data_IF_270389678734
#
_entry.id   IF_270389678734
#
_cell.length_a   1.000
_cell.length_b   1.000
_cell.length_c   1.000
_cell.angle_alpha   90.00
_cell.angle_beta   90.00
_cell.angle_gamma   90.00
#
_symmetry.space_group_name_H-M   'P 1'
#
loop_
_entity.id
_entity.type
_entity.pdbx_description
1 polymer ?
#
# COMPACT_ATOMS: atom_id res chain seq x y z
N UNK A 1 -61.46 57.42 22.88
CA UNK A 1 -61.56 58.15 21.50
C UNK A 1 -61.75 59.33 21.44
N UNK A 2 -60.66 60.19 20.85
CA UNK A 2 -61.32 62.01 20.77
C UNK A 2 -62.61 61.72 20.45
N UNK A 3 -62.90 62.50 21.03
CA UNK A 3 -64.77 62.82 20.67
C UNK A 3 -64.19 64.45 19.50
N UNK A 4 -63.89 64.39 18.46
CA UNK A 4 -63.80 65.20 17.82
C UNK A 4 -65.17 66.48 17.79
N UNK A 5 -65.18 67.62 18.19
CA UNK A 5 -66.14 67.98 18.17
C UNK A 5 -66.65 68.98 17.30
N UNK A 6 -66.98 68.31 16.03
CA UNK A 6 -67.36 69.00 15.02
C UNK A 6 -69.04 68.84 14.74
N UNK A 7 -69.45 70.24 14.50
CA UNK A 7 -70.70 70.34 14.20
C UNK A 7 -71.71 69.65 13.35
N UNK A 8 -72.63 68.92 14.11
CA UNK A 8 -73.99 68.40 13.01
C UNK A 8 -74.25 69.28 11.85
N UNK A 9 -73.94 69.03 10.19
CA UNK A 9 -74.26 69.83 9.46
C UNK A 9 -75.82 69.85 9.23
N UNK A 10 -76.55 70.65 8.78
CA UNK A 10 -77.85 70.74 7.99
C UNK A 10 -78.12 70.32 6.60
N UNK A 11 -79.49 70.15 6.25
CA UNK A 11 -79.25 70.14 4.53
C UNK A 11 -79.59 71.52 3.57
N UNK A 12 -79.43 72.41 4.89
CA UNK A 12 -79.85 74.02 4.05
C UNK A 12 -78.77 74.52 3.74
N UNK A 13 -79.15 75.70 2.56
CA UNK A 13 -77.69 76.46 2.35
C UNK A 13 -77.74 78.27 3.27
N UNK A 14 -78.59 77.86 4.47
CA UNK A 14 -78.49 79.38 5.28
C UNK A 14 -77.24 79.62 5.96
N UNK A 15 -76.68 80.59 6.18
CA UNK A 15 -75.91 81.48 6.81
C UNK A 15 -75.45 80.74 7.88
N UNK A 16 -76.38 79.80 9.08
CA UNK A 16 -75.61 79.32 9.85
C UNK A 16 -74.97 77.98 9.54
N UNK A 17 -75.62 77.18 8.39
CA UNK A 17 -74.99 76.49 8.12
C UNK A 17 -73.30 76.60 6.88
N UNK A 18 -73.42 77.98 6.66
CA UNK A 18 -72.14 78.35 6.01
C UNK A 18 -71.07 78.38 7.33
N UNK A 19 -71.44 79.07 8.06
CA UNK A 19 -70.61 79.05 9.53
C UNK A 19 -70.23 77.61 10.25
N UNK A 20 -71.06 77.14 10.54
CA UNK A 20 -70.72 75.83 10.99
C UNK A 20 -69.77 74.90 10.27
N UNK A 21 -70.12 74.71 8.74
CA UNK A 21 -69.21 73.82 7.87
C UNK A 21 -67.47 74.51 7.85
N UNK A 22 -67.64 76.40 7.78
CA UNK A 22 -66.38 76.65 7.80
C UNK A 22 -65.36 76.61 9.17
N UNK A 23 -65.95 76.54 10.44
CA UNK A 23 -65.93 76.56 11.78
C UNK A 23 -65.62 74.61 11.53
N UNK A 24 -66.55 73.83 10.98
CA UNK A 24 -65.62 71.92 10.80
C UNK A 24 -64.58 72.39 10.03
N UNK A 25 -64.54 73.07 9.19
CA UNK A 25 -62.99 73.07 8.56
C UNK A 25 -61.69 73.59 8.84
N UNK A 26 -62.01 74.43 9.68
CA UNK A 26 -61.13 75.14 10.63
C UNK A 26 -60.51 73.86 11.88
N UNK A 27 -61.24 73.58 12.48
CA UNK A 27 -61.23 72.28 13.50
C UNK A 27 -60.40 71.39 13.03
N UNK A 28 -60.95 70.91 11.66
CA UNK A 28 -60.74 69.68 11.17
C UNK A 28 -58.61 70.08 10.39
N UNK A 29 -58.77 71.17 10.18
CA UNK A 29 -57.42 71.53 9.76
C UNK A 29 -56.47 71.80 10.63
N UNK A 30 -56.57 71.98 11.96
CA UNK A 30 -55.86 72.60 13.28
C UNK A 30 -55.95 70.68 14.10
N UNK A 31 -56.86 69.75 13.78
CA UNK A 31 -56.61 68.22 14.35
C UNK A 31 -55.76 67.93 13.27
N UNK A 32 -55.90 68.07 11.43
CA UNK A 32 -54.36 67.52 11.02
C UNK A 32 -53.37 68.19 10.97
N UNK A 33 -53.07 69.25 11.56
CA UNK A 33 -52.12 69.72 11.96
C UNK A 33 -50.95 69.13 13.19
N UNK A 34 -51.85 69.03 14.15
CA UNK A 34 -51.81 68.07 15.79
C UNK A 34 -51.18 66.51 15.08
N UNK A 35 -51.78 65.87 14.08
CA UNK A 35 -51.13 64.57 13.81
C UNK A 35 -50.39 64.94 13.12
N UNK A 36 -50.14 65.23 12.35
CA UNK A 36 -48.90 66.08 11.56
C UNK A 36 -47.57 65.88 12.57
N UNK A 37 -47.77 66.71 13.32
CA UNK A 37 -46.89 67.30 14.42
C UNK A 37 -46.71 65.85 15.35
N UNK A 38 -47.59 65.10 15.91
CA UNK A 38 -46.99 64.15 16.19
C UNK A 38 -46.60 62.78 15.71
N UNK A 39 -46.83 62.30 14.10
CA UNK A 39 -46.27 61.80 13.44
C UNK A 39 -44.68 61.96 13.16
N UNK A 40 -44.37 63.25 12.69
CA UNK A 40 -43.23 64.08 12.98
C UNK A 40 -42.18 63.94 13.97
N UNK A 41 -42.80 63.97 15.03
CA UNK A 41 -41.98 63.49 16.37
C UNK A 41 -41.96 62.26 16.57
N UNK A 42 -42.67 61.11 16.02
CA UNK A 42 -42.18 59.79 16.02
C UNK A 42 -41.65 59.10 15.26
N UNK A 43 -41.41 59.91 14.06
CA UNK A 43 -40.54 59.87 12.91
C UNK A 43 -39.37 60.21 13.42
N UNK A 44 -39.07 61.42 14.27
CA UNK A 44 -37.70 62.09 15.05
C UNK A 44 -37.36 60.54 16.04
N UNK A 45 -38.26 60.48 16.93
CA UNK A 45 -37.84 59.16 17.75
C UNK A 45 -37.71 58.04 17.16
N UNK A 46 -37.75 57.23 16.20
CA UNK A 46 -37.95 56.17 15.50
C UNK A 46 -36.64 56.35 14.61
N UNK A 47 -36.24 57.51 13.97
CA UNK A 47 -34.74 58.07 13.50
C UNK A 47 -33.72 57.79 14.29
N UNK A 48 -33.99 58.36 15.89
CA UNK A 48 -32.83 58.25 16.84
C UNK A 48 -32.57 56.85 17.03
N UNK A 49 -33.86 55.85 16.92
CA UNK A 49 -33.45 55.06 18.08
C UNK A 49 -32.62 53.43 16.93
N UNK A 50 -32.90 53.94 15.13
CA UNK A 50 -32.98 53.04 14.15
C UNK A 50 -31.17 53.73 13.63
N UNK A 51 -31.09 55.25 13.54
CA UNK A 51 -29.69 55.60 13.18
C UNK A 51 -28.39 55.10 14.37
N UNK A 52 -28.48 54.54 15.26
CA UNK A 52 -27.21 54.62 16.32
C UNK A 52 -27.20 53.37 16.73
N UNK A 53 -28.11 52.17 16.91
CA UNK A 53 -28.50 50.99 17.58
C UNK A 53 -28.15 51.13 18.99
N UNK A 54 -28.02 49.76 19.91
CA UNK A 54 -27.87 50.00 21.25
C UNK A 54 -26.55 51.21 21.45
N UNK A 55 -26.62 51.96 21.65
CA UNK A 55 -24.78 52.71 22.45
C UNK A 55 -25.10 53.24 23.31
N UNK A 56 -25.56 52.29 24.82
CA UNK A 56 -25.28 52.20 26.25
C UNK A 56 -23.72 51.56 26.42
N UNK A 57 -23.17 52.62 27.07
CA UNK A 57 -21.64 52.21 27.77
C UNK A 57 -21.52 51.04 27.56
N UNK A 58 -21.93 50.05 28.51
CA UNK A 58 -22.66 48.31 28.41
C UNK A 58 -21.93 48.06 27.35
N UNK A 59 -22.73 48.45 25.83
CA UNK A 59 -22.60 47.88 24.48
C UNK A 59 -21.51 48.73 24.19
N UNK A 60 -21.22 49.81 24.28
CA UNK A 60 -19.77 50.00 23.67
C UNK A 60 -18.62 49.53 24.34
N UNK A 61 -18.61 48.80 25.61
CA UNK A 61 -17.56 48.07 26.35
C UNK A 61 -17.33 46.88 25.71
N UNK A 62 -18.72 46.06 25.38
CA UNK A 62 -18.63 44.46 24.96
C UNK A 62 -17.81 44.57 23.34
N UNK A 63 -17.95 45.46 22.97
CA UNK A 63 -17.08 45.59 21.65
C UNK A 63 -16.10 45.88 21.29
N UNK A 64 -15.35 45.53 22.86
CA UNK A 64 -13.80 45.17 22.59
C UNK A 64 -13.62 43.88 22.76
N UNK A 65 -12.80 43.17 22.07
CA UNK A 65 -12.11 42.49 21.60
C UNK A 65 -11.14 41.77 23.31
N UNK A 66 -10.84 40.86 23.31
CA UNK A 66 -9.96 39.96 24.64
C UNK A 66 -8.88 40.64 24.62
N UNK A 67 -8.30 41.25 23.11
CA UNK A 67 -7.31 41.14 22.42
C UNK A 67 -7.37 42.98 22.76
N UNK A 68 -8.03 43.86 23.06
CA UNK A 68 -8.12 44.88 22.80
C UNK A 68 -8.58 45.97 21.51
N UNK A 69 -9.15 45.13 20.63
CA UNK A 69 -9.39 45.18 18.98
C UNK A 69 -10.71 45.54 19.59
N UNK A 70 -10.97 46.91 18.98
CA UNK A 70 -12.65 47.60 19.10
C UNK A 70 -13.20 47.70 17.83
N UNK A 71 -14.24 46.35 17.93
CA UNK A 71 -15.28 46.77 16.61
C UNK A 71 -16.00 47.39 16.62
N UNK A 72 -16.65 47.52 15.38
CA UNK A 72 -17.72 48.39 14.68
C UNK A 72 -19.01 48.14 15.50
N UNK A 73 -19.75 46.80 15.73
CA UNK A 73 -20.76 46.56 16.11
C UNK A 73 -20.60 44.95 17.07
N UNK A 74 -21.45 44.79 17.81
CA UNK A 74 -21.18 43.33 18.72
C UNK A 74 -21.03 42.21 17.68
N UNK A 75 -22.15 42.09 16.93
CA UNK A 75 -22.56 41.17 15.54
C UNK A 75 -20.88 40.86 15.04
N UNK A 76 -20.02 42.17 14.64
CA UNK A 76 -18.93 42.05 14.03
C UNK A 76 -17.56 41.34 15.10
N UNK A 77 -17.50 41.64 16.15
CA UNK A 77 -16.86 40.82 17.27
C UNK A 77 -17.16 39.66 17.54
N UNK A 78 -18.81 39.01 17.37
CA UNK A 78 -19.13 38.00 17.64
C UNK A 78 -18.65 36.64 16.27
N UNK A 79 -19.13 37.47 14.98
CA UNK A 79 -18.92 36.36 14.01
C UNK A 79 -17.55 36.61 13.81
N UNK A 80 -16.49 37.44 13.92
CA UNK A 80 -14.98 37.31 14.15
C UNK A 80 -14.31 36.31 15.21
N UNK A 81 -14.74 36.46 16.37
CA UNK A 81 -14.13 35.67 16.90
C UNK A 81 -14.51 34.12 17.42
N UNK A 82 -15.77 33.80 16.74
CA UNK A 82 -16.22 32.80 16.98
C UNK A 82 -15.69 32.17 15.31
N UNK A 83 -15.59 32.72 14.49
CA UNK A 83 -14.64 32.59 13.19
C UNK A 83 -13.41 31.84 13.20
N UNK A 84 -12.63 32.74 14.31
CA UNK A 84 -11.26 32.66 14.88
C UNK A 84 -10.99 31.28 15.44
N UNK A 85 -12.55 30.95 16.79
CA UNK A 85 -12.66 29.80 17.45
C UNK A 85 -12.31 28.46 16.44
N UNK A 86 -13.86 29.04 15.88
CA UNK A 86 -14.29 27.23 14.48
C UNK A 86 -12.91 26.99 13.68
N UNK A 87 -12.07 28.10 13.82
CA UNK A 87 -10.69 27.79 12.78
C UNK A 87 -9.73 27.09 13.49
N UNK A 88 -9.03 27.74 14.72
CA UNK A 88 -8.70 26.95 15.69
C UNK A 88 -9.28 25.70 15.93
N UNK A 89 -10.62 25.35 16.52
CA UNK A 89 -10.46 24.11 16.58
C UNK A 89 -10.61 23.21 15.43
N UNK A 90 -10.68 23.73 14.35
CA UNK A 90 -10.78 22.66 12.56
C UNK A 90 -9.27 22.50 12.85
N UNK A 91 -8.36 23.00 12.87
CA UNK A 91 -6.97 23.17 12.93
C UNK A 91 -6.55 22.07 14.21
N UNK A 92 -6.83 22.28 15.19
CA UNK A 92 -6.61 20.97 16.25
C UNK A 92 -7.59 19.87 16.22
N UNK A 93 -8.65 19.48 15.16
CA UNK A 93 -9.33 19.01 14.97
C UNK A 93 -8.39 17.76 14.03
N UNK A 94 -7.87 18.60 13.15
CA UNK A 94 -7.13 18.01 11.78
C UNK A 94 -5.32 17.66 12.46
N UNK A 95 -5.34 18.29 13.91
CA UNK A 95 -3.90 17.49 14.28
C UNK A 95 -4.27 16.15 14.96
N UNK A 96 -5.10 16.37 15.56
CA UNK A 96 -6.04 14.99 16.42
C UNK A 96 -6.33 14.07 15.69
N UNK A 97 -5.18 13.37 14.68
CA UNK A 97 -5.67 12.42 13.69
C UNK A 97 -6.16 10.85 14.84
N UNK A 98 -7.19 11.00 15.01
CA UNK A 98 -7.30 9.99 15.51
C UNK A 98 -6.69 8.50 15.30
N UNK A 99 -6.87 8.42 13.59
CA UNK A 99 -6.23 7.21 13.20
C UNK A 99 -4.55 6.64 13.61
N UNK A 100 -3.75 8.65 14.00
CA UNK A 100 -2.33 8.04 14.13
C UNK A 100 -2.15 7.51 15.80
N UNK A 101 -3.00 7.90 16.44
CA UNK A 101 -3.46 7.64 18.00
C UNK A 101 -3.16 5.86 18.20
N UNK A 102 -4.51 5.55 17.24
CA UNK A 102 -5.01 4.13 16.70
C UNK A 102 -3.62 3.13 16.31
N UNK A 103 -3.39 3.72 15.35
CA UNK A 103 -2.12 3.52 14.86
C UNK A 103 -0.59 3.08 15.74
N UNK A 104 -0.43 4.26 16.74
CA UNK A 104 0.62 4.01 17.31
C UNK A 104 0.57 3.08 18.46
N UNK A 105 -0.97 2.92 18.97
CA UNK A 105 -1.37 1.84 19.77
C UNK A 105 -1.15 0.23 19.50
N UNK A 106 -1.69 0.56 18.20
CA UNK A 106 -1.40 -1.28 17.08
C UNK A 106 0.01 -1.48 17.04
N UNK A 107 0.90 -0.61 16.87
CA UNK A 107 2.42 -0.53 16.55
C UNK A 107 3.06 -1.09 17.60
N UNK A 108 2.69 -0.68 19.29
CA UNK A 108 3.52 -0.92 19.99
C UNK A 108 2.99 -2.52 20.48
N UNK A 109 2.08 -2.89 20.20
CA UNK A 109 1.45 -4.07 20.87
C UNK A 109 1.51 -4.99 19.99
N UNK A 110 1.61 -4.66 18.50
CA UNK A 110 2.40 -5.59 17.46
C UNK A 110 4.09 -6.01 17.75
N UNK A 111 4.69 -4.70 18.44
CA UNK A 111 6.31 -4.81 18.31
C UNK A 111 6.53 -6.09 19.59
N UNK A 112 5.33 -5.59 20.61
CA UNK A 112 5.55 -6.41 21.91
C UNK A 112 5.10 -7.91 21.28
N UNK A 113 4.05 -8.12 20.64
CA UNK A 113 3.67 -9.59 20.20
C UNK A 113 4.89 -10.00 19.56
N UNK A 114 5.48 -9.55 18.72
CA UNK A 114 6.59 -10.47 17.99
C UNK A 114 7.47 -10.27 18.93
N UNK A 115 8.11 -9.51 19.65
CA UNK A 115 9.33 -9.29 20.52
C UNK A 115 10.25 -8.86 19.70
N UNK A 116 10.29 -7.32 19.14
CA UNK A 116 10.61 -6.77 17.66
C UNK A 116 10.55 -5.21 18.62
N UNK A 117 12.33 -4.92 18.51
CA UNK A 117 12.06 -3.19 18.16
C UNK A 117 12.58 -2.74 17.06
N UNK A 118 11.58 -1.54 16.49
CA UNK A 118 11.99 -1.00 15.48
C UNK A 118 12.51 0.49 15.70
N UNK A 119 13.49 0.85 15.31
CA UNK A 119 14.38 2.36 15.21
C UNK A 119 13.60 2.34 14.75
N UNK A 120 13.80 4.00 15.23
CA UNK A 120 13.36 5.67 14.84
C UNK A 120 12.94 5.50 13.43
N UNK A 121 13.65 5.50 12.81
CA UNK A 121 14.47 5.99 11.38
C UNK A 121 13.45 4.98 10.67
N UNK A 122 13.03 3.61 10.99
CA UNK A 122 12.11 3.43 10.65
C UNK A 122 10.42 3.48 10.52
N UNK A 123 10.17 3.89 11.67
CA UNK A 123 8.68 3.87 12.09
C UNK A 123 8.07 4.75 11.26
N UNK A 124 8.75 6.45 10.92
CA UNK A 124 7.50 6.88 9.74
C UNK A 124 7.27 6.23 8.63
N UNK A 125 8.53 5.27 8.07
CA UNK A 125 8.14 5.01 7.08
C UNK A 125 6.92 3.57 6.98
N UNK A 126 7.36 3.09 8.07
CA UNK A 126 6.02 1.59 8.14
C UNK A 126 4.57 2.55 8.27
N UNK A 127 4.70 3.33 9.13
CA UNK A 127 2.99 4.38 9.13
C UNK A 127 2.97 4.57 7.59
N UNK A 128 3.90 5.18 7.16
CA UNK A 128 3.11 5.84 5.92
C UNK A 128 2.65 4.54 4.78
N UNK A 129 3.23 3.66 5.09
CA UNK A 129 3.02 2.60 4.15
C UNK A 129 1.55 1.93 4.57
N UNK A 130 1.74 1.63 5.98
CA UNK A 130 0.44 0.77 6.81
C UNK A 130 -0.90 2.20 6.24
N UNK A 131 -0.90 3.48 6.02
CA UNK A 131 -1.67 4.55 5.76
C UNK A 131 -2.05 4.31 4.61
N UNK A 132 -1.39 3.87 3.51
CA UNK A 132 -1.40 3.74 2.29
C UNK A 132 -2.14 2.37 0.91
N UNK A 133 -2.26 1.41 2.36
CA UNK A 133 -2.00 0.11 1.64
C UNK A 133 -3.99 -0.15 1.63
N UNK A 134 -4.75 -0.08 0.34
CA UNK A 134 -5.87 -0.19 0.31
C UNK A 134 -5.70 -1.97 0.13
N UNK A 135 -7.00 -2.21 1.48
CA UNK A 135 -7.30 -3.70 1.73
C UNK A 135 -8.26 -4.20 0.47
N UNK A 136 -8.57 -3.31 -0.77
CA UNK A 136 -9.76 -3.98 -1.77
C UNK A 136 -8.59 -4.28 -2.67
N UNK A 137 -7.10 -4.39 -2.54
CA UNK A 137 -6.34 -4.90 -3.61
C UNK A 137 -5.34 -6.18 -3.20
N UNK A 138 -4.60 -6.68 -3.89
CA UNK A 138 -3.83 -7.37 -3.49
C UNK A 138 -2.48 -6.83 -3.01
N UNK A 139 -2.17 -7.55 -1.71
CA UNK A 139 -1.15 -6.58 -0.98
C UNK A 139 -0.04 -8.09 -1.02
N UNK A 140 1.19 -8.35 -1.42
CA UNK A 140 2.01 -9.03 -1.04
C UNK A 140 3.32 -8.19 -0.85
N UNK A 141 3.62 -8.28 0.25
CA UNK A 141 4.93 -8.15 0.73
C UNK A 141 5.80 -9.00 0.20
N UNK A 142 6.81 -8.58 -0.24
CA UNK A 142 8.10 -8.93 -0.90
C UNK A 142 10.08 -8.50 -0.76
N UNK A 143 10.16 -9.49 -0.19
CA UNK A 143 11.65 -9.49 0.35
C UNK A 143 12.53 -10.54 0.23
N UNK A 144 13.91 -10.14 -0.78
CA UNK A 144 14.78 -11.06 -1.87
C UNK A 144 16.11 -10.89 -1.58
N UNK A 145 16.99 -11.73 -1.18
CA UNK A 145 17.98 -11.26 -1.30
C UNK A 145 18.68 -10.76 0.00
N UNK A 146 18.29 -11.51 1.01
CA UNK A 146 18.84 -11.22 2.03
C UNK A 146 20.04 -11.42 2.57
N UNK A 147 20.09 -12.51 2.03
CA UNK A 147 21.85 -13.36 2.34
C UNK A 147 21.67 -13.61 3.97
N UNK A 148 21.35 -13.87 4.55
CA UNK A 148 21.12 -14.04 6.08
C UNK A 148 22.28 -14.96 6.47
N UNK A 149 23.11 -14.19 7.16
CA UNK A 149 24.52 -14.91 7.35
C UNK A 149 24.92 -14.20 8.89
N UNK A 150 25.46 -15.45 9.83
CA UNK A 150 26.09 -14.84 11.05
C UNK A 150 27.13 -14.49 11.32
N UNK A 151 27.41 -13.34 10.69
CA UNK A 151 28.86 -12.55 10.41
C UNK A 151 28.41 -11.07 9.87
N UNK A 152 29.51 -10.16 9.64
CA UNK A 152 29.37 -8.77 9.40
C UNK A 152 28.89 -8.81 8.32
N UNK A 153 28.73 -9.46 7.09
CA UNK A 153 28.32 -9.62 5.44
C UNK A 153 26.70 -9.03 5.75
N UNK A 154 26.02 -9.65 6.42
CA UNK A 154 24.64 -9.17 6.53
C UNK A 154 24.44 -8.79 7.60
N UNK A 155 24.38 -7.46 7.82
CA UNK A 155 23.68 -6.88 9.26
C UNK A 155 22.76 -6.83 9.44
N UNK A 156 22.18 -7.19 10.39
CA UNK A 156 20.38 -7.28 10.97
C UNK A 156 19.40 -7.83 9.94
N UNK A 157 20.50 -8.70 8.49
CA UNK A 157 19.53 -9.35 7.82
C UNK A 157 18.43 -10.04 8.70
N UNK A 158 18.16 -10.85 9.91
CA UNK A 158 17.43 -11.39 10.54
C UNK A 158 16.22 -9.96 11.06
N UNK A 159 16.51 -9.12 11.36
CA UNK A 159 15.58 -7.88 11.46
C UNK A 159 15.04 -7.68 10.15
N UNK A 160 15.33 -7.65 9.21
CA UNK A 160 14.66 -7.27 7.89
C UNK A 160 13.29 -7.93 7.59
N UNK A 161 13.59 -9.52 7.97
CA UNK A 161 12.58 -10.38 7.96
C UNK A 161 11.11 -9.98 9.02
N UNK A 162 11.76 -9.57 10.07
CA UNK A 162 11.06 -9.32 11.12
C UNK A 162 10.44 -7.80 10.83
N UNK A 163 10.87 -7.16 9.94
CA UNK A 163 10.39 -5.64 9.78
C UNK A 163 9.02 -6.21 8.72
N UNK A 164 9.05 -6.90 7.88
CA UNK A 164 8.28 -6.83 7.13
C UNK A 164 7.05 -8.28 7.39
N UNK A 165 7.39 -8.88 8.58
CA UNK A 165 6.72 -9.58 9.48
C UNK A 165 5.75 -8.66 10.47
N UNK A 166 6.40 -7.74 10.92
CA UNK A 166 5.36 -6.72 11.80
C UNK A 166 4.83 -5.64 10.86
N UNK A 167 4.88 -5.14 9.51
CA UNK A 167 4.52 -4.62 8.61
C UNK A 167 3.06 -5.68 8.81
N UNK A 168 2.97 -7.10 8.36
CA UNK A 168 1.90 -8.03 8.02
C UNK A 168 0.76 -7.77 9.69
N UNK A 169 1.41 -7.13 10.84
CA UNK A 169 0.03 -7.26 11.47
C UNK A 169 -0.21 -5.96 11.76
N UNK A 170 0.25 -5.10 11.28
CA UNK A 170 0.08 -3.10 11.13
C UNK A 170 -0.93 -3.06 10.08
N UNK A 171 -0.98 -3.48 8.97
CA UNK A 171 -1.65 -3.53 8.46
C UNK A 171 -2.14 -5.25 6.97
N UNK A 172 -2.94 -5.03 6.28
CA UNK A 172 -3.60 -6.41 5.71
C UNK A 172 -2.91 -6.34 4.78
N UNK A 173 -1.78 -7.60 4.60
CA UNK A 173 -1.24 -8.00 3.54
C UNK A 173 -1.83 -9.54 2.86
N UNK A 174 -1.93 -9.63 2.04
CA UNK A 174 -2.88 -11.26 1.81
C UNK A 174 -1.16 -12.14 1.76
N UNK A 175 -0.38 -11.66 1.35
CA UNK A 175 0.98 -13.18 1.20
C UNK A 175 2.31 -11.88 1.62
N UNK A 176 3.28 -13.11 2.39
CA UNK A 176 4.63 -12.25 2.34
C UNK A 176 5.19 -13.72 1.94
N UNK A 177 6.25 -13.17 0.95
CA UNK A 177 6.81 -13.81 -0.44
C UNK A 177 8.75 -13.39 -0.40
N UNK A 178 9.51 -14.37 0.59
CA UNK A 178 10.67 -14.48 0.41
C UNK A 178 11.55 -15.02 -0.81
N UNK A 179 11.70 -13.82 -1.70
CA UNK A 179 12.12 -13.92 -2.87
C UNK A 179 13.16 -14.61 -3.70
N UNK A 180 14.11 -15.98 -2.35
CA UNK A 180 15.38 -16.58 -2.71
C UNK A 180 16.58 -15.87 -2.19
N UNK A 181 17.39 -16.28 -2.48
CA UNK A 181 18.90 -16.35 -1.47
C UNK A 181 18.32 -15.39 0.13
N UNK A 182 17.93 -16.25 0.82
CA UNK A 182 17.57 -16.38 1.97
C UNK A 182 17.91 -16.87 3.29
N UNK A 183 19.67 -17.49 2.59
CA UNK A 183 20.50 -17.71 3.22
C UNK A 183 21.95 -16.91 2.20
N UNK A 184 23.18 -16.53 2.77
CA UNK A 184 23.95 -16.80 1.68
C UNK A 184 25.04 -17.76 1.34
N UNK A 185 24.55 -18.87 2.26
CA UNK A 185 25.44 -20.26 1.78
C UNK A 185 26.92 -20.46 2.32
N UNK A 186 27.44 -19.68 2.89
CA UNK A 186 29.41 -19.32 2.79
C UNK A 186 29.59 -20.09 4.17
N UNK A 187 29.33 -20.50 5.17
CA UNK A 187 29.50 -21.46 6.19
C UNK A 187 29.19 -23.01 6.17
N UNK A 188 29.59 -23.30 7.04
CA UNK A 188 28.96 -25.21 7.28
C UNK A 188 27.59 -25.51 7.19
N UNK A 189 27.07 -26.80 6.54
CA UNK A 189 25.92 -26.90 6.36
C UNK A 189 24.90 -26.58 7.73
N UNK A 190 25.42 -27.04 9.07
CA UNK A 190 24.97 -27.03 10.03
C UNK A 190 24.94 -25.48 10.38
N UNK A 191 25.55 -24.71 10.36
CA UNK A 191 25.37 -23.24 10.26
C UNK A 191 24.39 -21.93 9.14
N UNK A 192 24.46 -22.87 7.73
CA UNK A 192 23.19 -22.70 6.64
C UNK A 192 21.74 -22.83 7.31
N UNK A 193 21.74 -24.43 7.76
CA UNK A 193 20.51 -25.02 8.32
C UNK A 193 20.08 -23.98 9.63
N UNK A 194 21.00 -22.98 10.14
CA UNK A 194 20.35 -22.15 11.59
C UNK A 194 19.82 -20.68 10.75
N UNK A 195 21.07 -20.59 9.53
CA UNK A 195 20.67 -19.50 9.21
C UNK A 195 19.45 -19.16 8.67
N UNK A 196 19.16 -20.02 7.59
CA UNK A 196 17.55 -20.88 7.05
C UNK A 196 16.44 -21.03 8.02
N UNK A 197 16.47 -21.62 8.85
CA UNK A 197 15.91 -21.73 10.51
C UNK A 197 15.32 -20.62 10.72
N UNK A 198 16.19 -19.71 10.79
CA UNK A 198 15.91 -18.26 11.62
C UNK A 198 15.36 -17.50 10.93
N UNK A 199 15.78 -17.33 9.31
CA UNK A 199 14.42 -16.62 8.04
C UNK A 199 13.30 -17.28 8.42
N UNK A 200 12.90 -18.35 7.59
CA UNK A 200 11.68 -19.26 7.93
C UNK A 200 10.82 -19.01 9.39
N UNK A 201 11.66 -18.71 10.71
CA UNK A 201 10.78 -19.01 11.53
C UNK A 201 10.46 -17.30 11.52
N UNK A 202 11.08 -16.38 11.43
CA UNK A 202 11.06 -15.16 11.04
C UNK A 202 9.72 -14.64 10.64
N UNK A 203 9.46 -15.45 9.12
CA UNK A 203 8.04 -15.65 8.94
C UNK A 203 7.21 -16.47 9.00
N UNK A 204 7.22 -18.00 8.77
CA UNK A 204 5.91 -18.67 9.24
C UNK A 204 5.31 -18.11 10.60
N UNK A 205 6.30 -17.95 11.98
CA UNK A 205 5.82 -17.57 12.74
C UNK A 205 4.85 -16.31 13.64
N UNK A 206 5.86 -15.55 12.85
CA UNK A 206 5.72 -13.36 13.05
C UNK A 206 4.42 -12.97 11.96
N UNK A 207 4.61 -13.50 10.67
CA UNK A 207 3.87 -12.78 10.45
C UNK A 207 2.16 -13.04 11.08
N UNK A 208 0.80 -12.32 10.39
CA UNK A 208 -0.23 -12.14 11.10
C UNK A 208 -1.05 -13.19 10.11
N UNK A 209 -1.80 -14.12 11.77
CA UNK A 209 -2.34 -14.99 10.70
C UNK A 209 -2.93 -15.62 9.69
N UNK A 210 -3.39 -14.67 8.94
CA UNK A 210 -4.28 -14.70 7.85
C UNK A 210 -3.17 -14.18 6.76
N UNK A 211 -2.10 -13.68 6.94
CA UNK A 211 -1.26 -13.54 5.85
C UNK A 211 -0.37 -14.89 5.25
N UNK A 212 -0.57 -15.10 4.18
CA UNK A 212 0.58 -16.10 3.79
C UNK A 212 1.55 -16.12 3.48
N UNK A 213 2.53 -17.13 3.85
CA UNK A 213 3.82 -17.27 3.73
C UNK A 213 4.66 -17.92 2.71
N UNK A 214 5.40 -17.74 1.57
CA UNK A 214 5.87 -18.09 0.51
C UNK A 214 7.67 -18.23 0.74
N UNK A 215 8.74 -18.88 0.51
CA UNK A 215 9.73 -18.74 0.40
C UNK A 215 10.34 -19.63 -0.86
N UNK A 216 10.46 -19.07 -1.94
CA UNK A 216 11.45 -18.91 -3.14
C UNK A 216 12.85 -19.74 -2.64
N UNK A 217 13.43 -20.57 -3.62
CA UNK A 217 15.20 -21.13 -3.85
C UNK A 217 15.67 -20.10 -4.65
N UNK A 218 16.49 -19.65 -4.33
CA UNK A 218 17.77 -19.19 -4.69
C UNK A 218 18.89 -19.70 -5.27
N UNK A 219 20.35 -19.14 -5.58
CA UNK A 219 21.42 -19.97 -6.08
C UNK A 219 22.14 -20.14 -4.70
N UNK A 220 21.92 -19.05 -3.60
CA UNK A 220 22.91 -19.34 -2.35
C UNK A 220 22.13 -19.92 -0.98
N UNK A 221 20.92 -20.44 -1.42
CA UNK A 221 19.97 -20.77 -0.21
C UNK A 221 20.72 -22.08 0.50
N UNK A 222 20.66 -23.14 -0.60
CA UNK A 222 21.90 -24.50 -0.54
C UNK A 222 22.61 -25.05 -0.17
N UNK A 223 23.98 -23.52 -0.40
CA UNK A 223 25.18 -23.51 0.10
C UNK A 223 26.21 -24.14 -1.53
N UNK A 224 25.01 -24.87 -1.92
CA UNK A 224 25.94 -25.36 -3.47
C UNK A 224 26.87 -24.61 -4.25
N UNK A 225 28.27 -25.00 -4.34
CA UNK A 225 28.94 -24.56 -4.93
C UNK A 225 29.67 -23.07 -4.24
N UNK A 226 29.17 -22.52 -3.50
CA UNK A 226 29.40 -21.47 -2.19
C UNK A 226 30.81 -21.73 -1.65
N UNK A 227 31.67 -20.72 -1.44
CA UNK A 227 32.75 -21.05 -0.98
C UNK A 227 33.41 -22.45 -0.86
N UNK A 228 33.28 -22.93 -2.34
CA UNK A 228 34.08 -24.25 -2.67
C UNK A 228 33.28 -25.62 -2.21
N UNK A 229 32.17 -25.62 -1.80
CA UNK A 229 31.49 -26.53 -1.33
C UNK A 229 30.62 -27.27 -2.65
N UNK A 230 31.52 -28.57 -3.01
CA UNK A 230 30.72 -29.09 -4.23
C UNK A 230 30.47 -30.51 -3.85
N UNK A 231 30.66 -30.70 -2.47
CA UNK A 231 29.74 -32.19 -1.78
C UNK A 231 28.47 -32.34 -1.73
N UNK A 232 27.64 -33.36 -2.17
CA UNK A 232 26.50 -32.99 -1.49
C UNK A 232 26.24 -33.05 0.21
N UNK A 233 26.95 -34.00 0.87
CA UNK A 233 27.43 -33.55 2.36
C UNK A 233 27.42 -31.83 2.84
N UNK A 234 27.69 -31.07 2.59
CA UNK A 234 28.49 -30.18 2.38
C UNK A 234 26.97 -28.88 2.17
N UNK A 235 26.31 -29.42 1.82
CA UNK A 235 24.86 -28.42 1.62
C UNK A 235 23.43 -28.84 1.51
N UNK A 236 22.86 -28.02 1.58
CA UNK A 236 21.18 -28.27 2.11
C UNK A 236 20.63 -28.79 1.38
N UNK A 237 19.85 -30.18 1.20
CA UNK A 237 19.28 -31.22 0.13
C UNK A 237 18.16 -30.44 0.16
N UNK A 238 17.41 -31.04 -1.07
CA UNK A 238 16.34 -30.33 -1.96
C UNK A 238 14.95 -30.65 -0.60
N UNK A 239 14.85 -31.48 -0.06
CA UNK A 239 14.19 -32.53 0.72
C UNK A 239 14.29 -31.57 1.92
N UNK A 240 15.54 -31.15 2.39
CA UNK A 240 15.77 -30.30 3.55
C UNK A 240 15.52 -29.01 3.29
N UNK A 241 15.58 -28.71 2.36
CA UNK A 241 14.86 -27.01 1.89
C UNK A 241 12.82 -26.93 2.02
N UNK A 242 12.35 -28.14 1.05
CA UNK A 242 11.12 -28.51 1.34
C UNK A 242 11.06 -28.75 2.97
N UNK A 243 11.61 -28.92 3.64
CA UNK A 243 11.04 -29.18 5.06
C UNK A 243 11.06 -27.67 5.43
N UNK A 244 11.78 -26.98 5.24
CA UNK A 244 12.39 -25.84 5.76
C UNK A 244 11.27 -24.77 5.38
N UNK A 245 10.91 -24.79 3.98
CA UNK A 245 10.09 -23.75 3.42
C UNK A 245 8.29 -24.53 3.34
N UNK A 246 8.21 -25.69 4.42
CA UNK A 246 7.10 -26.10 4.51
C UNK A 246 6.13 -26.55 3.37
N UNK A 247 6.66 -27.62 2.41
CA UNK A 247 5.63 -27.59 1.26
C UNK A 247 5.41 -28.58 1.58
N UNK A 248 5.32 -29.64 2.55
CA UNK A 248 4.38 -30.71 2.34
C UNK A 248 2.78 -30.54 2.89
N UNK A 249 2.46 -29.54 3.67
CA UNK A 249 1.06 -29.60 4.45
C UNK A 249 0.47 -28.29 3.69
N UNK A 250 0.99 -27.81 2.77
CA UNK A 250 0.09 -26.56 1.71
C UNK A 250 -0.84 -26.05 2.81
N UNK A 251 0.04 -25.22 3.64
CA UNK A 251 -0.21 -24.56 5.07
C UNK A 251 -1.34 -23.57 4.74
N UNK A 252 -1.40 -22.87 2.93
CA UNK A 252 -1.77 -21.60 3.10
C UNK A 252 -3.48 -21.95 1.81
N UNK A 253 -3.27 -23.63 1.65
CA UNK A 253 -4.09 -23.51 0.76
C UNK A 253 -3.70 -23.04 -0.99
N UNK A 254 -2.59 -23.10 -1.01
CA UNK A 254 -1.42 -22.93 -2.19
C UNK A 254 -1.64 -24.74 -3.01
N UNK A 255 -1.75 -24.53 -4.19
CA UNK A 255 -1.19 -25.94 -4.70
C UNK A 255 -0.21 -25.97 -5.55
N UNK A 256 0.22 -27.48 -5.70
CA UNK A 256 1.57 -27.59 -5.88
C UNK A 256 1.86 -29.00 -6.74
N UNK A 257 2.86 -29.20 -7.19
CA UNK A 257 3.17 -30.93 -8.05
C UNK A 257 3.80 -31.61 -6.94
N UNK A 258 2.92 -32.36 -6.19
CA UNK A 258 3.09 -33.01 -4.76
C UNK A 258 3.84 -32.28 -4.22
N UNK A 259 4.92 -31.99 -3.22
CA UNK A 259 5.51 -31.55 -2.35
C UNK A 259 7.23 -29.89 -3.18
N UNK A 260 6.70 -30.16 -4.15
CA UNK A 260 7.58 -28.78 -4.95
C UNK A 260 7.63 -27.77 -4.21
N UNK A 261 9.15 -27.12 -4.73
CA UNK A 261 9.28 -25.36 -3.99
C UNK A 261 8.51 -24.65 -4.50
N UNK A 262 8.21 -25.15 -5.79
CA UNK A 262 7.04 -24.22 -7.11
C UNK A 262 5.98 -24.47 -6.73
N UNK A 263 4.81 -23.15 -6.24
CA UNK A 263 3.40 -23.17 -6.04
C UNK A 263 2.34 -22.15 -6.94
N UNK A 264 1.16 -22.72 -6.80
CA UNK A 264 0.62 -21.22 -7.33
C UNK A 264 -0.64 -21.23 -5.67
N UNK A 265 -1.20 -20.04 -5.51
CA UNK A 265 -2.34 -19.68 -4.73
C UNK A 265 -3.15 -18.72 -5.50
N UNK A 266 -4.63 -18.80 -5.41
CA UNK A 266 -5.66 -17.96 -6.14
C UNK A 266 -6.24 -17.36 -4.85
N UNK A 267 -5.91 -16.18 -5.16
CA UNK A 267 -6.66 -14.66 -4.65
C UNK A 267 -7.88 -14.98 -5.56
N UNK A 268 -9.27 -15.51 -5.39
CA UNK A 268 -10.33 -15.56 -6.21
C UNK A 268 -10.98 -14.02 -5.70
N UNK A 269 -11.28 -13.88 -4.74
CA UNK A 269 -11.81 -12.29 -4.88
C UNK A 269 -11.25 -11.44 -5.20
N UNK A 270 -9.85 -11.24 -5.09
CA UNK A 270 -8.93 -10.27 -6.14
C UNK A 270 -9.04 -10.67 -7.57
N UNK A 271 -9.45 -11.81 -8.58
CA UNK A 271 -9.22 -12.69 -9.01
C UNK A 271 -7.82 -12.25 -9.62
N UNK A 272 -7.21 -12.72 -8.70
CA UNK A 272 -5.24 -12.95 -9.09
C UNK A 272 -4.88 -14.46 -8.98
N UNK A 273 -4.50 -15.33 -9.75
CA UNK A 273 -3.67 -16.08 -9.40
C UNK A 273 -1.99 -15.42 -9.17
N UNK A 274 -1.21 -15.89 -7.87
CA UNK A 274 0.13 -15.68 -7.86
C UNK A 274 0.67 -17.27 -7.83
N UNK A 275 1.73 -16.94 -8.90
CA UNK A 275 2.68 -18.49 -9.21
C UNK A 275 3.29 -18.24 -8.77
N UNK A 276 4.23 -19.01 -7.53
CA UNK A 276 5.94 -18.75 -7.29
C UNK A 276 6.60 -20.08 -8.42
N UNK A 277 7.60 -19.16 -8.81
CA UNK A 277 8.49 -20.87 -9.35
C UNK A 277 9.84 -21.00 -8.69
N UNK A 278 10.12 -21.65 -9.09
CA UNK A 278 11.80 -22.30 -8.66
C UNK A 278 12.79 -22.25 -9.70
N UNK A 279 13.43 -20.91 -10.26
CA UNK A 279 14.26 -21.11 -11.16
C UNK A 279 15.52 -22.03 -10.49
N UNK A 280 16.09 -22.51 -9.80
CA UNK A 280 17.05 -23.51 -9.59
C UNK A 280 16.69 -24.54 -9.13
N UNK A 281 15.94 -25.04 -9.74
CA UNK A 281 15.18 -26.91 -9.74
C UNK A 281 16.27 -27.21 -10.34
N UNK A 282 17.11 -27.40 -9.59
CA UNK A 282 18.38 -28.60 -10.30
C UNK A 282 18.12 -30.01 -9.30
N UNK A 283 18.52 -31.41 -9.42
CA UNK A 283 18.11 -32.02 -8.68
C UNK A 283 19.69 -31.98 -8.15
N UNK A 284 19.33 -32.78 -6.55
CA UNK A 284 20.47 -32.95 -6.13
C UNK A 284 21.84 -33.84 -6.36
N UNK A 285 21.73 -33.87 -7.86
CA UNK A 285 22.69 -35.57 -8.32
C UNK A 285 23.99 -35.15 -8.26
N UNK A 286 24.44 -36.18 -8.18
CA UNK A 286 26.32 -36.09 -7.77
C UNK A 286 26.80 -37.07 -8.69
N UNK A 287 28.19 -37.16 -8.76
CA UNK A 287 28.85 -38.16 -9.60
C UNK A 287 29.39 -39.15 -8.57
N UNK A 288 30.18 -40.17 -9.44
CA UNK A 288 30.56 -41.57 -8.40
C UNK A 288 31.51 -40.89 -6.84
N UNK A 289 31.51 -39.54 -7.19
CA UNK A 289 32.50 -39.19 -5.57
C UNK A 289 32.20 -38.75 -4.99
N UNK A 290 30.20 -38.35 -5.11
CA UNK A 290 29.42 -37.53 -4.13
C UNK A 290 29.69 -36.30 -4.67
N UNK A 291 30.94 -35.53 -5.46
CA UNK A 291 30.50 -34.21 -6.30
C UNK A 291 29.14 -33.91 -6.63
N UNK A 292 28.72 -32.70 -6.45
CA UNK A 292 27.61 -32.29 -7.34
C UNK A 292 27.74 -31.71 -8.78
N UNK A 293 26.90 -32.66 -9.69
CA UNK A 293 26.98 -32.38 -11.21
C UNK A 293 26.89 -31.02 -11.56
N UNK A 294 26.12 -30.48 -11.25
CA UNK A 294 25.50 -28.87 -11.77
C UNK A 294 25.22 -27.91 -10.60
N UNK A 295 26.05 -26.95 -11.02
CA UNK A 295 26.61 -25.60 -10.94
C UNK A 295 25.20 -24.42 -10.23
N UNK A 296 24.83 -24.88 -9.39
CA UNK A 296 23.48 -24.22 -8.91
C UNK A 296 23.79 -22.47 -8.46
N UNK A 297 25.02 -22.40 -8.13
CA UNK A 297 25.19 -20.88 -7.68
C UNK A 297 25.30 -19.81 -9.06
N UNK A 298 25.85 -20.33 -9.97
CA UNK A 298 26.35 -19.86 -11.49
C UNK A 298 25.05 -19.43 -12.23
N UNK A 299 24.25 -20.88 -12.31
CA UNK A 299 23.31 -21.26 -12.95
C UNK A 299 22.20 -21.49 -12.55
N UNK A 300 20.53 -21.03 -13.49
CA UNK A 300 19.68 -21.67 -13.34
C UNK A 300 19.03 -22.97 -13.86
N UNK A 301 17.93 -23.49 -13.53
CA UNK A 301 17.19 -24.24 -14.37
C UNK A 301 15.84 -24.31 -14.00
N UNK A 302 14.87 -24.98 -15.03
CA UNK A 302 13.52 -25.09 -15.34
C UNK A 302 13.47 -26.74 -15.52
N UNK A 303 13.02 -27.40 -14.64
CA UNK A 303 13.29 -29.04 -15.48
C UNK A 303 11.69 -29.32 -16.25
N UNK A 304 11.89 -30.23 -17.10
CA UNK A 304 10.33 -30.78 -17.86
C UNK A 304 9.29 -30.90 -17.15
N UNK A 305 9.33 -31.22 -15.53
CA UNK A 305 8.56 -31.54 -14.69
C UNK A 305 7.93 -30.27 -14.29
N UNK A 306 8.51 -29.14 -13.88
CA UNK A 306 8.01 -28.00 -13.25
C UNK A 306 7.29 -27.18 -15.18
N UNK A 307 8.12 -27.47 -15.62
CA UNK A 307 7.39 -26.33 -17.01
C UNK A 307 6.58 -27.27 -17.30
N UNK A 308 5.80 -28.33 -17.45
CA UNK A 308 4.51 -29.11 -17.57
C UNK A 308 3.78 -29.14 -16.57
N UNK A 309 3.92 -28.65 -15.30
CA UNK A 309 3.12 -28.47 -14.32
C UNK A 309 2.78 -26.98 -14.66
N UNK A 310 3.60 -26.54 -14.79
CA UNK A 310 3.03 -24.88 -14.81
C UNK A 310 2.26 -24.57 -16.15
N UNK A 311 2.51 -25.00 -17.24
CA UNK A 311 1.66 -25.19 -18.77
C UNK A 311 0.33 -25.81 -18.44
N UNK A 312 0.18 -27.08 -17.83
CA UNK A 312 -0.70 -27.85 -17.73
C UNK A 312 -1.80 -27.79 -16.70
N UNK A 313 -1.05 -27.08 -15.55
CA UNK A 313 -2.10 -26.85 -14.02
C UNK A 313 -2.28 -25.52 -14.14
N UNK A 314 -0.65 -24.69 -13.93
CA UNK A 314 -0.90 -23.84 -13.14
C UNK A 314 -1.44 -22.01 -13.83
N UNK A 315 -1.35 -22.42 -15.21
CA UNK A 315 -1.46 -21.47 -16.58
C UNK A 315 -3.00 -21.80 -16.77
N UNK A 316 -3.24 -23.00 -16.27
CA UNK A 316 -5.00 -23.43 -16.77
C UNK A 316 -5.24 -22.43 -15.58
N UNK A 317 -6.10 -21.45 -16.27
CA UNK A 317 -6.90 -20.13 -15.51
C UNK A 317 -8.20 -19.88 -15.82
N UNK A 318 -8.98 -19.73 -15.60
CA UNK A 318 -10.45 -18.81 -16.24
C UNK A 318 -9.89 -17.71 -16.75
N UNK A 319 -10.52 -17.19 -17.81
CA UNK A 319 -10.49 -16.11 -18.66
C UNK A 319 -10.32 -14.52 -17.95
N UNK A 320 -10.90 -14.75 -16.96
CA UNK A 320 -10.52 -13.36 -16.17
C UNK A 320 -10.07 -12.90 -15.38
N UNK A 321 -9.49 -14.44 -14.99
CA UNK A 321 -8.04 -14.35 -14.12
C UNK A 321 -6.67 -13.53 -14.45
N UNK A 322 -6.34 -13.09 -13.58
CA UNK A 322 -4.99 -11.85 -13.80
C UNK A 322 -3.94 -13.24 -12.80
N UNK A 323 -2.94 -13.02 -13.74
CA UNK A 323 -1.77 -13.77 -13.62
C UNK A 323 -0.61 -13.34 -13.26
N UNK A 324 0.10 -13.47 -11.91
CA UNK A 324 1.33 -12.83 -10.72
C UNK A 324 2.37 -14.12 -10.89
N UNK A 325 3.63 -13.94 -11.44
CA UNK A 325 4.59 -14.59 -11.30
C UNK A 325 5.99 -14.07 -10.79
N UNK A 326 5.88 -15.42 -9.46
CA UNK A 326 7.13 -14.71 -8.82
C UNK A 326 8.30 -15.62 -9.03
N UNK A 327 9.98 -15.27 -9.27
CA UNK A 327 10.86 -16.02 -9.45
C UNK A 327 12.02 -15.58 -8.51
N UNK A 328 13.04 -16.45 -8.48
CA UNK A 328 14.27 -15.74 -7.65
C UNK A 328 15.04 -14.75 -9.15
N UNK A 329 15.36 -15.90 -9.48
CA UNK A 329 15.95 -15.14 -10.88
C UNK A 329 15.40 -14.92 -12.31
N UNK A 330 15.76 -13.80 -12.22
CA UNK A 330 14.78 -13.02 -14.20
C UNK A 330 15.09 -13.71 -14.55
N UNK A 331 13.95 -13.81 -16.23
CA UNK A 331 14.00 -14.38 -17.50
C UNK A 331 15.96 -13.62 -18.10
N UNK A 332 16.36 -14.62 -18.44
CA UNK A 332 17.61 -14.48 -19.44
C UNK A 332 17.30 -13.06 -20.41
N UNK A 333 17.90 -12.51 -20.42
CA UNK A 333 17.92 -10.94 -21.35
C UNK A 333 16.90 -10.31 -21.08
N UNK A 334 16.69 -10.76 -20.17
CA UNK A 334 15.15 -9.21 -19.72
C UNK A 334 15.65 -7.85 -19.29
N UNK A 335 16.89 -8.04 -18.52
CA UNK A 335 17.68 -7.01 -17.71
C UNK A 335 18.51 -7.17 -18.19
N UNK A 336 20.10 -6.50 -18.19
CA UNK A 336 21.56 -6.77 -18.17
C UNK A 336 22.12 -7.83 -16.98
N UNK A 337 21.63 -8.92 -17.11
CA UNK A 337 21.84 -10.15 -16.52
C UNK A 337 22.68 -11.23 -17.20
N UNK A 338 23.91 -12.00 -16.31
CA UNK A 338 24.67 -12.91 -17.45
C UNK A 338 24.04 -14.29 -16.91
N UNK A 339 23.31 -14.23 -15.71
CA UNK A 339 22.78 -15.82 -15.09
C UNK A 339 22.73 -16.57 -16.58
N UNK A 340 22.98 -17.80 -17.14
CA UNK A 340 22.57 -18.68 -17.99
C UNK A 340 21.56 -19.38 -17.23
N UNK A 341 20.42 -19.63 -17.40
CA UNK A 341 19.54 -20.77 -17.31
C UNK A 341 19.06 -21.53 -18.12
N UNK A 342 18.75 -22.97 -17.67
CA UNK A 342 18.66 -24.30 -18.17
C UNK A 342 17.41 -24.66 -18.37
N UNK A 343 16.83 -24.03 -19.67
CA UNK A 343 14.71 -24.28 -20.22
C UNK A 343 14.55 -22.55 -19.86
N UNK A 344 15.29 -21.87 -19.72
CA UNK A 344 14.54 -20.09 -19.47
C UNK A 344 13.97 -20.24 -21.20
N UNK A 345 14.00 -20.26 -22.37
CA UNK A 345 13.88 -19.93 -23.79
C UNK A 345 12.54 -21.28 -23.99
N UNK A 346 12.20 -21.62 -23.05
CA UNK A 346 10.81 -23.17 -22.78
C UNK A 346 9.96 -22.29 -21.98
N UNK A 347 10.52 -21.79 -20.71
CA UNK A 347 9.44 -20.97 -20.12
C UNK A 347 9.24 -19.78 -20.91
N UNK A 348 9.63 -18.80 -21.41
CA UNK A 348 9.74 -17.12 -21.99
C UNK A 348 8.43 -18.00 -22.95
N UNK A 349 8.22 -19.08 -24.20
CA UNK A 349 7.97 -19.65 -25.12
C UNK A 349 6.55 -20.16 -24.43
N UNK A 350 6.79 -20.57 -23.60
CA UNK A 350 5.24 -20.98 -22.70
C UNK A 350 4.35 -19.54 -22.28
N UNK A 351 4.86 -18.70 -21.40
CA UNK A 351 4.09 -17.75 -21.33
C UNK A 351 4.04 -17.16 -22.00
N UNK A 352 4.78 -16.52 -23.35
CA UNK A 352 4.56 -15.69 -24.72
C UNK A 352 3.19 -16.81 -25.22
N UNK A 353 3.09 -18.06 -25.53
CA UNK A 353 1.69 -18.72 -25.67
C UNK A 353 0.89 -18.82 -24.99
N UNK A 354 0.59 -18.36 -23.46
CA UNK A 354 -0.38 -18.32 -22.43
C UNK A 354 -0.43 -16.47 -22.82
N UNK A 355 0.05 -15.37 -22.70
CA UNK A 355 -0.45 -14.25 -23.37
C UNK A 355 -1.19 -13.94 -24.53
N UNK A 356 -0.63 -14.62 -25.40
CA UNK A 356 -1.34 -14.93 -26.80
C UNK A 356 -2.44 -15.78 -27.15
N UNK A 357 -2.77 -16.22 -25.94
CA UNK A 357 -3.41 -17.46 -26.21
C UNK A 357 -3.50 -18.07 -27.38
N UNK A 358 -2.35 -19.02 -27.55
CA UNK A 358 -2.08 -19.99 -28.31
C UNK A 358 -1.16 -21.10 -27.55
N UNK A 359 -1.18 -22.05 -29.21
CA UNK A 359 -0.76 -23.30 -28.61
C UNK A 359 1.21 -23.58 -28.41
N UNK A 360 1.53 -23.75 -27.79
CA UNK A 360 2.98 -24.43 -27.57
C UNK A 360 3.05 -25.96 -27.28
N UNK A 361 3.83 -26.50 -28.63
CA UNK A 361 4.51 -27.79 -28.09
C UNK A 361 5.84 -27.17 -28.85
N UNK A 362 6.66 -28.47 -28.18
CA UNK A 362 8.25 -28.65 -28.10
C UNK A 362 8.56 -30.05 -27.58
N UNK A 363 9.54 -30.60 -27.93
CA UNK A 363 9.66 -32.17 -27.67
C UNK A 363 11.19 -32.33 -28.24
N UNK A 364 11.92 -31.95 -27.02
CA UNK A 364 13.48 -32.17 -27.35
C UNK A 364 13.78 -32.62 -26.19
N UNK A 365 14.91 -34.21 -26.66
CA UNK A 365 15.49 -34.86 -25.99
C UNK A 365 17.05 -34.69 -25.65
N UNK A 366 17.66 -33.40 -26.45
CA UNK A 366 19.00 -33.59 -26.85
C UNK A 366 19.70 -32.22 -25.73
N UNK A 367 18.66 -31.77 -25.09
CA UNK A 367 18.96 -30.85 -23.75
C UNK A 367 19.56 -31.61 -22.54
N UNK A 368 20.32 -30.60 -22.07
CA UNK A 368 21.04 -30.91 -20.69
C UNK A 368 19.66 -31.77 -19.83
N UNK A 369 18.34 -30.75 -19.71
CA UNK A 369 17.61 -31.28 -19.34
C UNK A 369 16.28 -31.09 -20.52
N UNK A 370 16.40 -32.67 -21.10
CA UNK A 370 15.58 -33.02 -22.12
C UNK A 370 13.77 -31.78 -21.19
N UNK A 371 13.23 -32.09 -22.79
CA UNK A 371 11.67 -31.08 -22.14
C UNK A 371 10.84 -31.66 -23.52
N UNK A 372 9.45 -31.85 -23.19
CA UNK A 372 8.32 -32.23 -23.65
C UNK A 372 6.75 -31.79 -23.38
N UNK A 373 6.59 -31.01 -24.18
CA UNK A 373 5.53 -30.46 -23.59
C UNK A 373 4.22 -30.20 -24.90
N UNK A 374 3.40 -29.94 -24.66
CA UNK A 374 2.45 -29.76 -26.11
C UNK A 374 0.91 -28.97 -24.90
N UNK A 375 0.87 -28.14 -25.42
CA UNK A 375 -0.36 -27.30 -24.32
C UNK A 375 -1.14 -26.29 -25.32
N UNK A 376 -2.29 -26.28 -25.05
CA UNK A 376 -3.57 -25.20 -25.52
C UNK A 376 -4.06 -24.15 -24.74
N UNK A 377 -3.23 -23.08 -24.93
CA UNK A 377 -3.77 -21.64 -24.14
C UNK A 377 -5.27 -20.66 -24.78
N UNK A 378 -6.01 -21.39 -25.41
CA UNK A 378 -7.34 -21.10 -26.22
C UNK A 378 -8.26 -20.28 -25.05
N UNK A 379 -8.32 -20.19 -23.93
CA UNK A 379 -9.17 -19.46 -23.07
C UNK A 379 -8.11 -19.00 -21.93
N UNK A 380 -6.94 -18.39 -22.32
CA UNK A 380 -6.25 -18.06 -21.12
C UNK A 380 -6.65 -16.80 -20.68
N UNK A 381 -6.10 -16.44 -19.11
CA UNK A 381 -6.21 -15.06 -18.33
C UNK A 381 -5.30 -14.20 -18.80
N UNK A 382 -5.13 -13.12 -18.22
CA UNK A 382 -4.10 -12.42 -18.02
C UNK A 382 -3.09 -12.61 -17.53
N UNK A 383 -1.74 -12.97 -18.20
CA UNK A 383 -0.19 -12.46 -17.46
C UNK A 383 0.23 -11.18 -17.18
N UNK A 384 0.58 -10.60 -15.62
CA UNK A 384 0.68 -9.14 -15.66
C UNK A 384 1.86 -8.95 -15.77
N UNK A 385 2.68 -9.80 -14.63
CA UNK A 385 4.25 -9.22 -14.77
C UNK A 385 4.50 -10.57 -13.92
N UNK A 386 6.18 -10.82 -14.10
CA UNK A 386 7.13 -11.43 -13.67
C UNK A 386 8.31 -10.91 -12.44
N UNK A 387 7.95 -10.94 -11.36
CA UNK A 387 8.39 -10.07 -10.38
C UNK A 387 9.55 -11.09 -10.05
N UNK A 388 11.06 -10.85 -9.63
CA UNK A 388 12.24 -11.20 -9.40
C UNK A 388 13.09 -10.58 -8.76
N UNK A 389 14.36 -11.19 -8.32
CA UNK A 389 15.35 -10.42 -7.23
C UNK A 389 16.47 -10.92 -7.94
N UNK A 390 17.75 -11.33 -7.50
CA UNK A 390 19.02 -11.74 -7.62
C UNK A 390 19.85 -10.59 -8.18
N UNK A 391 19.38 -9.62 -9.50
CA UNK A 391 20.00 -9.13 -9.53
C UNK A 391 20.63 -7.86 -8.53
N UNK A 392 20.00 -7.74 -7.30
CA UNK A 392 20.42 -6.92 -6.41
C UNK A 392 20.63 -5.01 -6.99
N UNK A 393 19.12 -5.09 -7.86
CA UNK A 393 18.82 -3.87 -7.99
C UNK A 393 17.52 -3.63 -8.49
N UNK A 394 17.16 -2.47 -8.32
CA UNK A 394 15.36 -1.87 -8.69
C UNK A 394 15.91 -1.65 -10.64
N UNK A 395 15.03 -2.75 -10.96
CA UNK A 395 15.08 -2.51 -12.86
C UNK A 395 13.12 -2.72 -13.09
N UNK A 396 13.01 -2.50 -13.99
CA UNK A 396 11.65 -3.13 -14.95
C UNK A 396 11.68 -2.64 -16.62
N UNK A 397 11.59 -3.82 -17.08
CA UNK A 397 11.53 -4.13 -18.76
C UNK A 397 10.45 -4.66 -19.15
N UNK A 398 9.54 -4.22 -20.37
CA UNK A 398 8.89 -4.90 -21.21
C UNK A 398 9.74 -5.69 -22.33
N UNK A 399 9.89 -7.47 -21.53
CA UNK A 399 10.38 -8.08 -22.27
C UNK A 399 9.43 -9.22 -22.89
N UNK A 400 9.70 -9.29 -24.64
CA UNK A 400 9.03 -9.83 -25.57
C UNK A 400 7.66 -9.54 -25.40
N UNK A 401 7.29 -9.08 -24.61
CA UNK A 401 5.95 -8.03 -24.38
C UNK A 401 5.44 -8.76 -22.92
N UNK A 402 6.35 -8.73 -22.21
CA UNK A 402 6.22 -9.49 -20.50
C UNK A 402 6.71 -8.15 -19.85
N UNK A 403 5.81 -7.73 -18.77
CA UNK A 403 6.31 -6.89 -17.86
C UNK A 403 7.23 -8.00 -17.07
N UNK A 404 8.70 -7.34 -16.95
CA UNK A 404 9.52 -7.85 -15.75
C UNK A 404 10.59 -6.73 -14.83
N UNK A 405 10.12 -7.30 -13.44
CA UNK A 405 10.49 -6.45 -12.19
C UNK A 405 11.27 -7.24 -11.76
N UNK A 406 12.91 -6.17 -11.29
CA UNK A 406 13.32 -7.06 -10.39
C UNK A 406 13.37 -6.00 -9.16
N UNK A 407 13.62 -6.85 -8.07
CA UNK A 407 13.67 -5.61 -6.38
C UNK A 407 15.34 -5.68 -6.32
N UNK A 408 15.50 -4.67 -5.29
CA UNK A 408 16.81 -4.82 -5.02
C UNK A 408 17.22 -5.70 -3.64
N UNK A 409 17.99 -5.76 -3.78
CA UNK A 409 18.57 -7.02 -2.33
C UNK A 409 18.43 -6.56 -0.88
N UNK A 410 17.79 -7.01 0.48
CA UNK A 410 17.41 -6.82 1.32
C UNK A 410 18.98 -6.62 2.16
N UNK A 411 19.87 -7.30 1.38
CA UNK A 411 21.13 -7.24 1.83
C UNK A 411 21.83 -5.52 2.08
N UNK A 412 22.28 -5.39 2.84
CA UNK A 412 22.68 -3.72 3.64
C UNK A 412 23.49 -3.39 2.38
N UNK A 413 25.09 -4.69 2.01
CA UNK A 413 26.41 -4.55 1.30
C UNK A 413 26.10 -5.33 0.18
N UNK A 414 24.91 -4.95 -0.33
CA UNK A 414 24.48 -5.43 -1.72
C UNK A 414 25.24 -4.99 -3.08
N UNK A 415 26.01 -3.91 -2.77
CA UNK A 415 26.68 -3.21 -3.69
C UNK A 415 26.37 -2.17 -4.19
N UNK A 416 25.19 -1.73 -3.73
CA UNK A 416 24.49 -0.32 -3.79
C UNK A 416 25.03 0.68 -3.54
N UNK A 417 25.14 2.13 -4.22
CA UNK A 417 25.77 3.39 -3.06
C UNK A 417 24.39 4.11 -2.74
N UNK A 418 25.13 4.43 -1.33
CA UNK A 418 23.97 5.01 -0.78
C UNK A 418 23.14 3.98 0.45
N UNK A 419 23.83 2.80 0.87
CA UNK A 419 23.35 1.93 1.54
C UNK A 419 23.93 1.97 3.12
N UNK A 420 23.65 2.26 4.06
CA UNK A 420 24.01 2.54 5.94
C UNK A 420 23.54 1.57 6.98
N UNK A 421 24.17 1.28 7.18
CA UNK A 421 23.86 0.27 8.24
C UNK A 421 23.54 1.31 9.66
N UNK A 422 22.66 0.58 9.69
CA UNK A 422 21.80 1.23 11.31
C UNK A 422 21.16 2.41 10.34
N UNK A 423 20.55 3.13 9.11
CA UNK A 423 19.59 3.99 9.03
C UNK A 423 19.23 3.40 8.03
N UNK A 424 17.98 4.05 7.33
CA UNK A 424 16.62 3.93 7.13
C UNK A 424 16.93 3.66 5.45
N UNK A 425 17.99 3.87 5.45
CA UNK A 425 18.79 2.68 3.94
C UNK A 425 19.92 1.45 4.07
N UNK A 426 19.37 1.11 5.09
CA UNK A 426 20.03 -0.55 5.31
C UNK A 426 19.19 -1.64 4.65
N UNK A 427 18.02 -1.75 4.97
CA UNK A 427 16.88 -2.19 4.10
C UNK A 427 16.31 -2.17 2.80
N UNK A 428 16.05 -3.17 2.30
CA UNK A 428 14.81 -2.77 1.22
C UNK A 428 14.34 -4.07 0.86
N UNK A 429 13.00 -3.78 0.66
CA UNK A 429 11.66 -4.41 0.33
C UNK A 429 10.49 -4.18 -0.22
N UNK A 430 10.05 -4.10 -0.61
CA UNK A 430 8.46 -3.54 -1.34
C UNK A 430 6.86 -4.29 -1.04
N UNK A 431 6.07 -3.57 -0.65
CA UNK A 431 5.23 -3.94 -1.01
C UNK A 431 4.02 -3.77 -1.96
N UNK A 432 4.14 -5.26 -2.93
CA UNK A 432 3.19 -4.56 -4.56
C UNK A 432 1.56 -5.02 -3.73
N UNK A 433 1.01 -3.85 -4.73
CA UNK A 433 -0.97 -3.41 -4.62
C UNK A 433 -0.81 -3.49 -5.95
N UNK A 434 -1.58 -4.38 -6.19
CA UNK A 434 -2.16 -5.17 -7.52
C UNK A 434 -3.79 -5.04 -7.47
N UNK A 435 -4.36 -4.18 -8.94
CA UNK A 435 -5.86 -3.62 -8.89
C UNK A 435 -6.04 -4.48 -10.38
N UNK A 436 -6.42 -5.56 -10.52
CA UNK A 436 -7.11 -5.81 -11.53
C UNK A 436 -8.09 -4.90 -12.50
N UNK A 437 -8.53 -4.55 -11.94
CA UNK A 437 -9.83 -3.52 -12.61
C UNK A 437 -9.05 -1.90 -13.32
N UNK A 438 -8.09 -1.23 -12.59
CA UNK A 438 -7.71 -0.41 -13.04
C UNK A 438 -6.40 -1.04 -13.99
N UNK A 439 -5.84 -1.92 -13.68
CA UNK A 439 -4.51 -2.77 -14.56
C UNK A 439 -3.12 -1.72 -14.31
N UNK A 440 -3.25 -1.70 -12.83
CA UNK A 440 -2.11 -1.04 -12.06
C UNK A 440 -1.53 -2.04 -10.78
N UNK A 441 0.12 -2.00 -11.06
CA UNK A 441 1.18 -2.59 -10.25
C UNK A 441 0.98 -1.14 -9.23
N UNK A 442 1.51 -1.14 -8.07
CA UNK A 442 2.00 -0.33 -7.47
C UNK A 442 3.21 -0.97 -6.51
N UNK A 443 4.03 -0.47 -5.85
CA UNK A 443 4.72 -0.34 -4.80
C UNK A 443 5.16 0.75 -3.84
N UNK A 444 5.14 0.00 -2.61
CA UNK A 444 5.52 0.78 -1.20
C UNK A 444 7.13 0.31 -0.73
N UNK A 445 7.65 1.24 -1.42
CA UNK A 445 9.42 1.02 -0.80
C UNK A 445 9.28 0.53 0.92
N UNK A 446 9.85 -0.26 1.41
CA UNK A 446 10.51 0.01 2.49
C UNK A 446 11.64 0.03 2.36
N UNK A 447 12.47 1.07 3.28
CA UNK A 447 14.39 1.50 3.31
C UNK A 447 14.88 1.74 1.83
N UNK A 448 16.27 1.12 1.77
CA UNK A 448 16.56 1.89 0.32
C UNK A 448 15.88 2.02 -1.49
N UNK A 449 15.39 3.28 -2.01
CA UNK A 449 14.82 3.36 -2.90
C UNK A 449 13.88 3.78 -2.92
N UNK A 450 13.12 3.88 -3.79
CA UNK A 450 11.53 4.85 -3.64
C UNK A 450 10.73 3.81 -4.40
N UNK A 451 9.20 4.68 -3.84
CA UNK A 451 7.75 3.67 -4.63
C UNK A 451 8.16 3.38 -6.14
N UNK A 452 7.56 2.60 -6.78
CA UNK A 452 7.28 2.29 -8.14
C UNK A 452 5.85 2.05 -8.53
N UNK A 453 5.87 2.43 -10.14
CA UNK A 453 4.45 2.04 -10.36
C UNK A 453 4.26 1.55 -11.56
N UNK A 454 3.64 0.54 -12.27
CA UNK A 454 3.41 0.27 -13.59
C UNK A 454 2.50 -0.13 -14.11
N UNK A 455 1.56 0.27 -15.25
CA UNK A 455 0.55 -0.33 -16.01
C UNK A 455 0.87 -1.41 -17.16
N UNK A 456 -0.23 -2.51 -16.73
CA UNK A 456 -0.23 -4.17 -17.74
C UNK A 456 -1.47 -4.27 -18.25
#
# INVERSE_FOLDING_TARGET
MPNYPYKTLGTGTTRDFRNDLNENFSEISDDMQEHKDRADNIQAQVDNLVADGDSSPEAAQARVGADGTNYTTLKQRLDTEHGDVTAQLAEMADKINVSSVDNLLNFSDAESDIEIEVPSYYRAKINEIVNSIDKSELNVGFITDNHNQYSGYAPNSLKHYNYIALLSRLTHLDAVISGGDNANGWYSKPQILSELKSATSALFNRVKPDTDVYFLHGNHDNGAFQNGKKNLEDIITNEELKVLYQTKKNVYGEVRNGDSIYCYKDYIDKKIRVIMLNSFDFPNSTDSGGTLIYDNLNYGCYRNEQLNWLSHVALQVPQDTHVLIFTHAPLPGAFDNSTQQYNSDVLLNILKAFKDGKNYKIDDDTREFPVSIDVNFSNSGTLIAIISGHLHRDDSNIYEGILCISVDASLCYSGATGRVVNTATEDCWDVFSINPNSRIIKTKRFGFGSDRNWQY
#
